data_IF_772594568237
#
_entry.id   IF_772594568237
#
_cell.length_a   1.000
_cell.length_b   1.000
_cell.length_c   1.000
_cell.angle_alpha   90.00
_cell.angle_beta   90.00
_cell.angle_gamma   90.00
#
_symmetry.space_group_name_H-M   'P 1'
#
loop_
_entity.id
_entity.type
_entity.pdbx_description
1 polymer ?
#
# COMPACT_ATOMS: atom_id res chain seq x y z
N UNK A 1 13.81 0.57 20.15
CA UNK A 1 13.61 0.14 18.31
C UNK A 1 14.76 -0.89 18.40
N UNK A 2 13.91 -1.96 17.84
CA UNK A 2 14.36 -3.27 17.41
C UNK A 2 15.73 -3.05 16.39
N UNK A 3 16.30 -4.32 15.72
CA UNK A 3 17.64 -4.07 15.05
C UNK A 3 16.97 -3.83 13.32
N UNK A 4 17.38 -3.11 12.91
CA UNK A 4 17.28 -2.68 11.26
C UNK A 4 17.67 -4.47 10.56
N UNK A 5 16.54 -4.71 9.81
CA UNK A 5 16.68 -5.70 9.42
C UNK A 5 17.53 -6.23 8.54
N UNK A 6 18.03 -7.24 8.25
CA UNK A 6 19.54 -7.86 7.81
C UNK A 6 19.44 -8.78 6.29
N UNK A 7 18.19 -9.15 6.14
CA UNK A 7 17.43 -10.00 5.01
C UNK A 7 16.43 -9.73 4.33
N UNK A 8 17.16 -9.90 2.28
CA UNK A 8 16.17 -9.61 1.66
C UNK A 8 14.66 -10.45 1.89
N UNK A 9 13.69 -9.89 1.37
CA UNK A 9 12.55 -10.55 1.31
C UNK A 9 11.55 -10.49 -0.17
N UNK A 10 11.31 -11.42 -0.15
CA UNK A 10 10.07 -11.29 -1.26
C UNK A 10 8.64 -11.99 -0.86
N UNK A 11 7.44 -11.38 -1.35
CA UNK A 11 5.91 -11.61 -1.19
C UNK A 11 5.21 -11.84 -1.86
N UNK A 12 4.31 -12.90 -1.92
CA UNK A 12 3.16 -12.80 -2.83
C UNK A 12 1.88 -12.77 -1.56
N UNK A 13 0.96 -12.33 -2.17
CA UNK A 13 -0.29 -11.65 -1.55
C UNK A 13 -1.41 -12.19 -2.47
N UNK A 14 -2.34 -12.75 -2.01
CA UNK A 14 -3.65 -13.10 -2.46
C UNK A 14 -4.92 -12.52 -1.68
N UNK A 15 -5.35 -12.02 -2.35
CA UNK A 15 -6.60 -11.62 -1.80
C UNK A 15 -7.80 -11.61 -2.69
N UNK A 16 -9.52 -11.77 -2.00
CA UNK A 16 -10.79 -11.89 -3.17
C UNK A 16 -11.28 -10.43 -3.09
N UNK A 17 -12.18 -10.57 -3.53
CA UNK A 17 -13.26 -9.46 -3.67
C UNK A 17 -14.71 -10.27 -3.92
N UNK A 18 -15.73 -9.99 -3.55
CA UNK A 18 -17.02 -10.39 -3.35
C UNK A 18 -18.01 -9.36 -3.30
N UNK A 19 -18.75 -9.14 -4.88
CA UNK A 19 -19.37 -8.22 -4.53
C UNK A 19 -19.07 -6.78 -3.98
N UNK A 20 -17.81 -6.07 -4.44
CA UNK A 20 -17.69 -5.19 -4.61
C UNK A 20 -16.50 -4.25 -5.36
N UNK A 21 -15.89 -2.78 -5.14
CA UNK A 21 -15.26 -2.34 -6.26
C UNK A 21 -13.72 -2.48 -5.20
N UNK A 22 -13.05 -3.34 -5.89
CA UNK A 22 -11.54 -2.98 -5.06
C UNK A 22 -10.48 -2.20 -5.58
N UNK A 23 -10.60 -1.05 -6.40
CA UNK A 23 -10.11 0.10 -7.15
C UNK A 23 -11.14 0.64 -8.01
N UNK A 24 -11.76 1.74 -7.61
CA UNK A 24 -12.33 1.96 -9.22
C UNK A 24 -11.51 2.85 -9.74
N UNK A 25 -12.11 3.56 -10.94
CA UNK A 25 -11.34 4.16 -11.94
C UNK A 25 -12.00 5.69 -11.89
N UNK A 26 -11.27 6.39 -11.59
CA UNK A 26 -12.42 8.32 -11.39
C UNK A 26 -12.30 8.35 -13.35
N UNK A 27 -11.26 8.00 -13.89
CA UNK A 27 -11.28 8.65 -15.60
C UNK A 27 -12.38 7.53 -16.08
N UNK A 28 -13.12 6.17 -15.31
CA UNK A 28 -14.18 5.42 -16.02
C UNK A 28 -15.16 5.40 -15.14
N UNK A 29 -15.59 6.78 -14.46
CA UNK A 29 -17.21 6.96 -13.50
C UNK A 29 -16.82 6.19 -12.36
N UNK A 30 -15.59 5.80 -11.69
CA UNK A 30 -15.34 4.90 -11.08
C UNK A 30 -15.68 3.31 -11.12
N UNK A 31 -15.72 2.82 -12.86
CA UNK A 31 -15.73 1.41 -12.36
C UNK A 31 -14.60 0.35 -12.02
N UNK A 32 -14.47 -1.11 -11.95
CA UNK A 32 -13.14 -1.67 -11.59
C UNK A 32 -12.47 -1.32 -12.62
N UNK A 33 -10.82 -1.10 -12.11
CA UNK A 33 -10.21 -1.28 -12.83
C UNK A 33 -9.77 -2.49 -13.46
N UNK A 34 -9.47 -2.14 -15.06
CA UNK A 34 -9.32 -3.65 -15.95
C UNK A 34 -8.64 -3.26 -16.96
N UNK A 35 -7.99 -4.13 -17.03
CA UNK A 35 -6.82 -4.27 -17.78
C UNK A 35 -7.29 -4.92 -19.73
N UNK A 36 -7.06 -3.92 -20.40
CA UNK A 36 -8.46 -4.11 -21.47
C UNK A 36 -8.00 -4.97 -22.73
N UNK A 37 -6.85 -5.45 -22.71
CA UNK A 37 -6.24 -6.58 -23.89
C UNK A 37 -6.90 -7.84 -23.03
N UNK A 38 -6.12 -7.90 -21.74
CA UNK A 38 -6.56 -9.56 -20.88
C UNK A 38 -7.60 -9.49 -20.17
N UNK A 39 -8.51 -8.44 -20.23
CA UNK A 39 -9.62 -8.55 -18.89
C UNK A 39 -9.15 -8.42 -17.56
N UNK A 40 -8.34 -8.75 -17.20
CA UNK A 40 -7.48 -8.95 -16.08
C UNK A 40 -8.12 -7.57 -14.96
N UNK A 41 -8.21 -7.96 -13.64
CA UNK A 41 -8.97 -6.92 -12.79
C UNK A 41 -7.37 -6.41 -12.56
N UNK A 42 -7.17 -4.98 -12.02
CA UNK A 42 -6.20 -4.14 -11.52
C UNK A 42 -6.21 -3.78 -10.05
N UNK A 43 -5.84 -3.53 -9.09
CA UNK A 43 -5.54 -3.18 -8.06
C UNK A 43 -3.77 -2.16 -7.84
N UNK A 44 -3.95 -0.90 -7.96
CA UNK A 44 -2.64 -0.40 -8.03
C UNK A 44 -2.31 0.04 -6.78
N UNK A 45 -0.95 -0.44 -6.70
CA UNK A 45 -0.04 0.14 -5.37
C UNK A 45 -0.45 0.91 -4.30
N UNK A 46 -0.42 1.93 -5.20
CA UNK A 46 -1.28 3.44 -4.39
C UNK A 46 -2.47 2.93 -3.65
N UNK A 47 -3.27 2.35 -4.02
CA UNK A 47 -4.59 1.48 -3.08
C UNK A 47 -4.52 0.57 -2.01
N UNK A 48 -3.05 -0.35 -2.33
CA UNK A 48 -3.00 -1.45 -1.63
C UNK A 48 -2.47 -0.41 -0.22
N UNK A 49 -1.44 0.33 -0.55
CA UNK A 49 -0.03 1.22 0.55
C UNK A 49 -1.44 1.97 1.30
N UNK A 50 -2.38 2.71 0.91
CA UNK A 50 -3.24 3.02 1.48
C UNK A 50 -3.76 2.20 2.15
N UNK A 51 -4.39 1.10 2.50
CA UNK A 51 -5.04 0.08 3.23
C UNK A 51 -3.83 0.03 4.55
N UNK A 52 -2.89 -0.51 4.02
CA UNK A 52 -1.88 -0.66 4.62
C UNK A 52 -1.99 0.62 5.97
N UNK A 53 -1.39 1.49 5.47
CA UNK A 53 -2.06 2.81 6.12
C UNK A 53 -2.81 2.73 7.41
N UNK A 54 -3.92 3.24 6.20
CA UNK A 54 -5.29 3.19 7.38
C UNK A 54 -5.03 2.06 8.42
N UNK A 55 -4.75 0.86 8.20
CA UNK A 55 -4.38 -0.40 8.91
C UNK A 55 -3.58 0.32 10.75
N UNK A 56 -2.39 0.60 9.87
CA UNK A 56 -1.37 1.10 10.97
C UNK A 56 -2.17 2.16 11.71
N UNK A 57 -2.61 3.35 11.10
CA UNK A 57 -3.22 4.52 11.48
C UNK A 57 -4.38 3.54 13.31
N UNK A 58 -4.77 3.10 12.23
CA UNK A 58 -5.67 2.89 13.27
C UNK A 58 -5.62 1.86 14.83
N UNK A 59 -4.49 1.32 14.28
CA UNK A 59 -4.24 0.16 15.84
C UNK A 59 -2.45 1.11 16.75
N UNK A 60 -2.06 1.94 15.62
CA UNK A 60 -0.97 2.71 16.54
C UNK A 60 -1.08 4.43 16.85
N UNK A 61 -2.00 4.82 16.16
CA UNK A 61 -3.25 6.11 16.45
C UNK A 61 -1.98 7.09 16.38
N UNK A 62 -1.63 7.78 17.26
CA UNK A 62 -0.68 9.09 17.82
C UNK A 62 0.49 8.13 18.28
N UNK A 63 1.31 6.98 18.15
CA UNK A 63 2.22 6.29 18.98
C UNK A 63 3.13 6.94 18.19
N UNK A 64 4.18 7.69 19.05
CA UNK A 64 5.95 8.09 18.56
C UNK A 64 6.66 7.02 17.57
N UNK A 65 6.78 7.30 16.37
CA UNK A 65 7.34 6.87 15.50
C UNK A 65 6.56 6.23 14.87
N UNK A 66 5.52 5.42 14.41
CA UNK A 66 4.29 5.53 13.83
C UNK A 66 3.28 6.50 13.07
N UNK A 67 3.45 7.86 12.99
CA UNK A 67 2.50 8.68 12.45
C UNK A 67 2.70 8.43 10.99
N UNK A 68 1.46 8.59 10.15
CA UNK A 68 1.49 8.65 9.24
C UNK A 68 1.67 9.83 8.35
N UNK A 69 2.26 10.11 7.01
CA UNK A 69 2.70 11.21 6.30
C UNK A 69 1.51 11.23 5.31
N UNK A 70 1.24 10.49 4.36
CA UNK A 70 0.39 10.04 3.16
C UNK A 70 -1.13 9.61 3.85
N UNK A 71 -1.64 10.62 4.30
CA UNK A 71 -3.18 10.17 5.20
C UNK A 71 -3.82 11.76 4.56
N UNK A 72 -5.74 11.05 4.99
CA UNK A 72 -6.25 12.05 4.30
C UNK A 72 -7.05 13.23 5.15
N UNK A 73 -7.25 14.10 4.61
CA UNK A 73 -7.70 15.97 5.47
C UNK A 73 -6.23 15.83 5.93
N UNK A 74 -5.34 16.16 5.58
CA UNK A 74 -3.70 15.85 5.91
C UNK A 74 -2.96 16.35 5.17
N UNK A 75 -2.25 18.47 4.79
CA UNK A 75 -1.35 18.62 3.83
C UNK A 75 0.13 18.53 4.35
N UNK A 76 0.91 17.95 3.71
CA UNK A 76 1.99 17.08 3.56
C UNK A 76 2.74 17.88 4.07
N UNK A 77 2.46 19.53 3.46
CA UNK A 77 3.77 20.61 4.09
C UNK A 77 3.77 20.89 5.74
N UNK A 78 2.80 20.21 6.12
CA UNK A 78 2.23 20.37 7.95
C UNK A 78 3.37 19.64 8.40
N UNK A 79 3.50 18.06 8.25
CA UNK A 79 4.77 17.11 8.42
C UNK A 79 5.69 17.94 8.20
N UNK A 80 6.14 17.96 6.94
CA UNK A 80 7.47 18.56 6.63
C UNK A 80 7.75 19.34 7.60
N UNK A 81 6.93 20.67 8.15
CA UNK A 81 7.38 21.80 8.96
C UNK A 81 7.72 21.08 10.18
N UNK A 82 6.55 20.11 10.76
CA UNK A 82 7.43 19.28 12.30
C UNK A 82 9.13 19.49 11.76
N UNK A 83 9.16 18.72 11.03
CA UNK A 83 10.86 18.42 11.04
C UNK A 83 11.04 19.95 10.55
N UNK A 84 11.29 20.78 9.87
CA UNK A 84 11.54 22.30 10.08
C UNK A 84 11.54 22.59 11.28
N UNK A 85 10.68 22.58 12.28
CA UNK A 85 10.72 23.16 13.64
C UNK A 85 12.29 22.41 14.85
N UNK A 86 12.24 20.89 14.38
CA UNK A 86 13.31 20.40 15.04
C UNK A 86 14.65 21.05 14.73
N UNK A 87 14.83 21.78 13.27
CA UNK A 87 16.09 22.50 13.13
C UNK A 87 16.18 24.13 13.15
N UNK A 88 15.36 24.53 14.05
CA UNK A 88 15.02 25.76 14.15
C UNK A 88 14.57 26.35 12.93
N UNK A 89 13.49 26.09 12.50
CA UNK A 89 12.84 26.55 11.28
C UNK A 89 11.80 26.67 11.52
N UNK A 90 10.85 28.20 12.87
CA UNK A 90 9.62 28.62 12.65
C UNK A 90 8.33 28.62 11.74
N UNK A 91 8.90 28.98 10.60
CA UNK A 91 8.54 30.08 9.63
C UNK A 91 7.36 29.12 9.09
N UNK A 92 6.09 29.88 9.14
CA UNK A 92 4.85 29.32 8.51
C UNK A 92 4.39 29.18 7.19
N UNK A 93 5.17 30.50 6.53
CA UNK A 93 4.87 30.42 5.02
C UNK A 93 5.75 29.52 4.32
N UNK A 94 5.60 29.01 3.23
CA UNK A 94 5.97 27.79 2.55
C UNK A 94 7.46 28.28 1.78
N UNK A 95 7.59 29.86 1.08
CA UNK A 95 8.32 30.33 0.45
C UNK A 95 9.47 30.94 1.75
N UNK A 96 9.50 31.09 2.88
CA UNK A 96 10.13 31.68 3.90
C UNK A 96 11.03 30.18 4.44
N UNK A 97 9.69 29.61 4.73
CA UNK A 97 10.41 28.43 4.93
C UNK A 97 11.54 27.16 3.84
N UNK A 98 11.07 27.31 2.45
CA UNK A 98 12.05 27.01 1.95
C UNK A 98 13.74 27.97 1.41
N UNK A 99 13.26 29.45 2.01
CA UNK A 99 14.16 29.91 1.79
C UNK A 99 15.69 29.84 3.18
N UNK A 100 14.80 29.57 4.01
CA UNK A 100 15.39 29.42 5.38
C UNK A 100 16.08 27.40 5.33
N UNK A 101 15.49 27.53 4.72
CA UNK A 101 15.95 25.64 4.24
C UNK A 101 17.27 25.96 3.80
N UNK A 102 17.48 26.50 2.51
CA UNK A 102 18.49 27.35 1.74
C UNK A 102 19.50 27.91 2.12
N UNK A 103 19.67 28.64 2.96
CA UNK A 103 20.37 29.13 4.18
C UNK A 103 20.91 28.16 4.63
N UNK A 104 20.19 27.23 5.29
CA UNK A 104 20.57 25.86 6.74
C UNK A 104 21.43 25.16 6.02
N UNK A 105 21.12 24.92 4.47
CA UNK A 105 22.19 23.83 3.79
C UNK A 105 23.31 24.28 3.08
N UNK A 106 23.63 25.66 3.60
CA UNK A 106 24.89 26.64 3.17
C UNK A 106 25.88 26.70 4.17
N UNK A 107 25.06 26.50 5.98
CA UNK A 107 25.90 26.64 7.10
C UNK A 107 26.32 25.29 7.25
N UNK A 108 25.28 24.06 6.86
CA UNK A 108 25.06 22.95 7.38
C UNK A 108 24.91 21.44 6.55
N UNK A 109 26.21 21.12 6.39
CA UNK A 109 26.04 20.18 4.88
C UNK A 109 25.39 18.91 5.13
N UNK A 110 25.11 18.43 6.61
CA UNK A 110 24.19 17.51 6.95
C UNK A 110 22.75 17.77 7.35
N UNK A 111 21.79 18.79 7.16
CA UNK A 111 20.96 18.96 7.00
C UNK A 111 19.98 17.79 6.02
N UNK A 112 19.98 17.47 5.22
CA UNK A 112 19.57 16.75 4.39
C UNK A 112 19.35 15.70 4.94
N UNK A 113 20.87 15.20 5.82
CA UNK A 113 20.86 13.96 6.49
C UNK A 113 19.67 13.45 8.06
N UNK A 114 19.20 14.98 8.73
CA UNK A 114 18.67 15.33 9.98
C UNK A 114 17.35 15.08 9.39
N UNK A 115 17.12 16.29 8.35
CA UNK A 115 15.84 15.97 7.66
C UNK A 115 15.19 14.62 7.19
N UNK A 116 15.71 14.08 6.68
CA UNK A 116 15.59 12.48 6.43
C UNK A 116 15.21 11.88 7.51
N UNK A 117 16.07 11.60 8.16
CA UNK A 117 16.10 11.00 9.60
C UNK A 117 15.03 11.21 10.49
N UNK A 118 14.44 12.18 10.70
CA UNK A 118 13.70 12.64 11.44
C UNK A 118 12.11 12.54 10.85
N UNK A 119 12.46 12.64 9.50
CA UNK A 119 10.96 12.26 8.83
C UNK A 119 11.33 10.19 9.01
N UNK A 120 12.08 9.94 8.40
CA UNK A 120 11.87 8.27 8.63
C UNK A 120 11.38 7.35 9.99
N UNK A 121 12.35 8.51 11.08
CA UNK A 121 12.06 8.14 13.10
C UNK A 121 10.32 8.32 12.90
N UNK A 122 9.80 9.58 12.74
CA UNK A 122 8.35 9.42 12.84
C UNK A 122 7.41 9.02 12.20
N UNK A 123 7.74 8.94 10.83
CA UNK A 123 6.81 8.51 9.87
C UNK A 123 6.90 7.12 8.97
N UNK A 124 5.76 6.34 9.55
CA UNK A 124 6.31 4.68 9.73
C UNK A 124 6.01 4.40 8.03
N UNK A 125 5.27 5.15 7.51
CA UNK A 125 5.28 4.94 6.12
C UNK A 125 6.53 5.63 5.20
N UNK A 126 6.95 6.58 5.74
CA UNK A 126 8.19 6.88 5.04
C UNK A 126 9.19 5.98 5.26
N UNK A 127 9.41 5.69 6.21
CA UNK A 127 10.39 4.67 6.97
C UNK A 127 10.44 3.01 5.57
N UNK A 128 8.94 2.85 5.61
CA UNK A 128 8.52 1.42 4.70
C UNK A 128 8.06 1.73 3.56
N UNK A 129 8.18 2.56 2.80
CA UNK A 129 7.33 3.22 1.40
C UNK A 129 8.43 4.09 0.98
N UNK A 130 8.97 4.66 1.34
CA UNK A 130 9.54 6.32 0.89
C UNK A 130 8.41 6.91 0.64
N UNK A 131 8.80 8.18 0.27
CA UNK A 131 7.76 9.82 -0.04
C UNK A 131 8.62 10.26 -1.30
N UNK A 132 8.22 11.44 -1.06
CA UNK A 132 8.29 12.31 -2.47
C UNK A 132 8.17 13.68 -1.28
N UNK A 133 8.78 14.60 -0.73
CA UNK A 133 8.62 15.53 0.39
C UNK A 133 9.12 17.07 -0.60
N UNK A 134 7.70 17.46 -1.20
CA UNK A 134 7.52 18.74 -1.60
C UNK A 134 8.04 19.58 -1.62
N UNK A 135 7.99 20.13 -0.13
CA UNK A 135 8.77 21.07 0.59
C UNK A 135 10.23 21.08 0.24
N UNK A 136 10.93 19.85 0.83
CA UNK A 136 12.34 19.74 0.57
C UNK A 136 12.98 19.48 -0.95
N UNK A 137 11.80 19.17 -1.64
CA UNK A 137 12.29 18.82 -3.19
C UNK A 137 12.31 20.91 -3.49
N UNK A 138 11.49 21.33 -3.42
CA UNK A 138 11.59 22.78 -3.46
C UNK A 138 12.55 23.76 -3.05
N UNK A 139 13.14 23.42 -1.67
CA UNK A 139 14.41 23.56 -0.99
C UNK A 139 15.72 23.20 -1.66
N UNK A 140 15.22 22.42 -3.12
CA UNK A 140 16.56 21.75 -3.13
C UNK A 140 17.52 20.52 -2.77
N UNK A 141 16.95 20.17 -1.44
CA UNK A 141 17.63 19.19 -0.53
C UNK A 141 17.26 17.63 -1.33
N UNK A 142 18.47 17.52 -0.80
CA UNK A 142 18.54 15.50 -1.18
C UNK A 142 17.18 14.45 -0.59
N UNK A 143 17.49 14.97 0.52
CA UNK A 143 16.32 14.55 1.18
C UNK A 143 14.94 14.52 0.65
N UNK A 144 14.59 15.12 -0.04
CA UNK A 144 13.35 15.39 -0.59
C UNK A 144 12.52 14.39 -1.19
N UNK A 145 13.77 13.39 -1.41
CA UNK A 145 13.30 11.94 -2.27
C UNK A 145 13.68 10.99 -1.37
N UNK A 146 12.73 10.11 -0.71
CA UNK A 146 13.36 9.18 0.17
C UNK A 146 13.11 7.67 -0.48
N UNK A 147 14.00 6.76 -1.20
CA UNK A 147 13.56 5.41 -1.46
C UNK A 147 13.32 4.69 -0.29
N UNK A 148 12.14 3.88 0.21
CA UNK A 148 11.59 2.91 0.80
C UNK A 148 12.13 1.56 0.82
N UNK A 149 12.51 0.95 1.45
CA UNK A 149 13.06 -0.25 1.44
C UNK A 149 11.87 -1.70 0.76
N UNK A 150 10.47 -1.28 1.47
CA UNK A 150 9.30 -2.26 0.40
C UNK A 150 8.59 -1.04 -0.70
N UNK A 151 8.41 -2.31 -1.54
CA UNK A 151 7.70 -1.89 -2.88
C UNK A 151 7.08 -2.81 -3.26
N UNK A 152 5.45 -2.51 -3.80
CA UNK A 152 4.82 -3.13 -3.95
C UNK A 152 3.90 -3.27 -5.46
N UNK A 153 4.25 -4.11 -6.01
CA UNK A 153 3.56 -4.10 -7.33
C UNK A 153 1.83 -3.67 -7.67
N UNK A 154 1.45 -4.04 -8.54
CA UNK A 154 0.10 -3.78 -9.02
C UNK A 154 -0.64 -5.04 -8.39
N UNK A 155 -2.00 -5.17 -7.74
CA UNK A 155 -2.86 -6.54 -8.06
C UNK A 155 -3.01 -6.56 -9.29
N UNK A 156 -3.11 -7.68 -9.74
CA UNK A 156 -3.76 -8.78 -11.04
C UNK A 156 -4.59 -9.31 -10.35
N UNK A 157 -5.83 -9.97 -10.98
CA UNK A 157 -6.85 -10.75 -10.87
C UNK A 157 -5.91 -11.90 -11.40
N UNK A 158 -6.51 -13.33 -11.28
CA UNK A 158 -5.50 -14.41 -11.73
C UNK A 158 -6.55 -15.01 -12.82
N UNK A 159 -8.05 -15.02 -12.97
CA UNK A 159 -8.83 -14.40 -14.01
C UNK A 159 -9.14 -13.33 -14.84
N UNK A 160 -10.23 -13.21 -16.00
CA UNK A 160 -10.41 -12.22 -16.21
C UNK A 160 -11.82 -11.87 -15.18
N UNK A 161 -11.88 -10.77 -15.26
CA UNK A 161 -13.26 -10.12 -14.38
C UNK A 161 -14.30 -9.80 -15.55
N UNK A 162 -15.42 -9.83 -14.84
CA UNK A 162 -16.87 -8.99 -15.60
C UNK A 162 -17.33 -8.08 -14.30
N UNK A 163 -17.14 -6.64 -14.56
CA UNK A 163 -17.97 -5.94 -14.00
C UNK A 163 -19.02 -5.44 -14.14
N UNK A 164 -19.93 -5.47 -13.09
CA UNK A 164 -21.69 -5.27 -13.30
C UNK A 164 -22.19 -3.64 -12.71
N UNK A 165 -22.67 -3.50 -13.16
CA UNK A 165 -23.26 -1.95 -12.97
C UNK A 165 -24.62 -2.39 -12.41
N UNK A 166 -24.97 -1.89 -11.22
CA UNK A 166 -26.14 -2.13 -10.25
C UNK A 166 -26.35 -0.89 -10.26
N UNK A 167 -27.68 -1.01 -10.66
CA UNK A 167 -29.19 0.28 -10.17
C UNK A 167 -29.38 -0.30 -8.46
N UNK A 168 -29.03 0.87 -7.54
CA UNK A 168 -29.64 1.32 -6.15
C UNK A 168 -30.71 2.23 -6.15
N UNK A 169 -31.83 1.89 -5.16
CA UNK A 169 -32.61 2.77 -4.70
C UNK A 169 -32.28 3.39 -3.30
N UNK A 170 -32.44 4.53 -3.10
CA UNK A 170 -32.42 5.13 -1.68
C UNK A 170 -33.99 5.83 -1.52
N UNK A 171 -34.61 5.46 -0.16
CA UNK A 171 -35.74 5.61 -0.01
C UNK A 171 -36.01 6.99 0.42
N UNK A 172 -34.65 7.78 0.63
CA UNK A 172 -34.86 8.92 1.59
C UNK A 172 -34.47 9.95 0.10
N UNK A 173 -35.37 10.87 -0.18
CA UNK A 173 -35.10 12.16 -0.63
C UNK A 173 -33.71 13.51 -0.49
N UNK A 174 -32.87 14.04 -1.25
CA UNK A 174 -32.07 14.75 -0.66
C UNK A 174 -32.44 16.23 -0.26
N UNK A 175 -33.51 16.59 -0.79
CA UNK A 175 -34.03 18.08 -0.60
C UNK A 175 -35.14 18.17 -1.00
N UNK A 176 -35.82 19.06 0.30
CA UNK A 176 -37.79 19.17 -0.43
C UNK A 176 -38.12 19.57 -1.46
N UNK A 177 -37.40 20.18 -2.66
CA UNK A 177 -37.80 20.67 -3.92
C UNK A 177 -38.09 19.37 -4.39
N UNK A 178 -36.98 18.73 -4.44
CA UNK A 178 -37.23 17.10 -4.85
C UNK A 178 -38.01 16.35 -4.53
N UNK A 179 -38.42 16.50 -3.08
CA UNK A 179 -39.43 15.45 -3.07
C UNK A 179 -40.96 15.73 -3.31
N UNK A 180 -40.85 17.35 -3.73
CA UNK A 180 -42.21 17.53 -3.91
C UNK A 180 -42.27 16.22 -5.72
N UNK A 181 -41.53 15.91 -6.94
CA UNK A 181 -41.60 15.47 -7.54
C UNK A 181 -41.27 14.22 -7.38
N UNK A 182 -40.55 13.28 -6.50
CA UNK A 182 -40.01 12.28 -6.43
C UNK A 182 -40.07 11.63 -5.39
N UNK A 183 -40.25 10.45 -4.67
CA UNK A 183 -40.55 9.67 -4.14
C UNK A 183 -39.52 8.75 -3.74
N UNK A 184 -38.46 8.70 -4.70
CA UNK A 184 -36.64 7.69 -4.23
C UNK A 184 -35.66 8.09 -5.03
N UNK A 185 -34.77 8.43 -5.20
CA UNK A 185 -33.19 8.33 -5.07
C UNK A 185 -33.11 7.48 -5.92
N UNK A 186 -32.39 7.19 -7.46
CA UNK A 186 -31.59 6.08 -7.78
C UNK A 186 -30.32 6.23 -7.57
N UNK A 187 -29.36 5.57 -7.66
CA UNK A 187 -27.57 5.80 -7.50
C UNK A 187 -27.46 4.23 -8.26
N UNK A 188 -26.27 4.44 -9.17
CA UNK A 188 -25.41 3.03 -9.23
C UNK A 188 -23.84 2.50 -9.16
N UNK A 189 -23.91 1.29 -8.56
CA UNK A 189 -23.12 1.36 -8.44
C UNK A 189 -21.98 -0.08 -9.18
N UNK A 190 -21.03 0.26 -8.96
CA UNK A 190 -19.42 -0.51 -10.30
C UNK A 190 -19.48 -1.64 -9.39
N UNK A 191 -19.66 -3.06 -9.77
CA UNK A 191 -19.14 -4.32 -8.38
C UNK A 191 -18.27 -5.19 -9.46
N UNK A 192 -17.66 -5.88 -9.09
CA UNK A 192 -17.00 -7.21 -9.31
C UNK A 192 -17.82 -8.46 -8.51
N UNK A 193 -18.83 -9.08 -9.24
CA UNK A 193 -18.80 -9.96 -8.35
C UNK A 193 -18.17 -10.91 -7.81
N UNK A 194 -16.96 -11.57 -8.10
CA UNK A 194 -15.64 -12.33 -7.40
C UNK A 194 -14.42 -12.44 -8.38
N UNK A 195 -13.29 -12.09 -7.56
CA UNK A 195 -12.45 -11.71 -8.35
C UNK A 195 -11.07 -12.43 -7.65
N UNK A 196 -10.38 -13.40 -7.28
CA UNK A 196 -9.28 -13.44 -6.71
C UNK A 196 -7.94 -12.51 -7.53
N UNK A 197 -7.02 -12.11 -6.36
CA UNK A 197 -6.24 -10.81 -6.77
C UNK A 197 -4.66 -11.48 -6.41
N UNK A 198 -3.78 -11.29 -7.34
CA UNK A 198 -2.15 -11.36 -6.68
C UNK A 198 -1.85 -10.46 -6.77
N UNK A 199 -0.55 -9.71 -5.86
CA UNK A 199 -0.23 -8.85 -5.85
C UNK A 199 1.61 -9.43 -5.54
N UNK A 200 2.84 -8.78 -6.04
CA UNK A 200 4.04 -9.09 -5.51
C UNK A 200 4.45 -7.92 -4.47
N UNK A 201 5.46 -8.02 -3.88
CA UNK A 201 6.23 -7.41 -2.69
C UNK A 201 7.75 -7.71 -2.84
N UNK A 202 8.26 -6.74 -2.60
CA UNK A 202 9.68 -6.74 -2.58
C UNK A 202 9.98 -5.86 -0.97
N UNK A 203 11.28 -6.66 -0.46
CA UNK A 203 11.98 -5.71 0.33
C UNK A 203 13.06 -5.72 0.57
N UNK A 204 13.91 -4.84 0.43
CA UNK A 204 15.26 -4.21 0.43
C UNK A 204 15.99 -4.22 2.17
N UNK A 205 16.86 -5.06 2.63
CA UNK A 205 17.50 -5.04 3.71
C UNK A 205 18.21 -4.07 3.42
N UNK A 206 18.89 -3.76 2.71
CA UNK A 206 20.23 -2.88 2.14
C UNK A 206 19.92 -1.41 1.89
N UNK A 207 18.23 -1.08 1.47
CA UNK A 207 17.79 0.16 1.39
C UNK A 207 17.10 0.66 3.36
N UNK A 208 16.61 -0.76 3.82
CA UNK A 208 16.53 -0.46 5.23
C UNK A 208 17.54 0.16 5.76
N UNK A 209 19.46 -0.14 5.99
CA UNK A 209 20.35 -0.23 6.57
C UNK A 209 20.99 1.59 6.47
N UNK A 210 20.51 1.70 4.96
CA UNK A 210 21.40 2.53 4.31
C UNK A 210 20.55 3.85 4.54
N UNK A 211 19.57 3.70 4.66
CA UNK A 211 18.73 5.25 3.82
C UNK A 211 17.26 5.39 5.38
N UNK A 212 16.66 4.35 5.25
CA UNK A 212 15.86 4.41 6.33
C UNK A 212 15.23 3.94 7.72
N UNK A 213 16.49 2.75 8.40
CA UNK A 213 16.23 1.99 9.38
C UNK A 213 15.22 1.34 10.08
N UNK A 214 14.24 1.05 8.71
CA UNK A 214 13.40 0.06 8.75
C UNK A 214 13.62 -1.09 9.63
N UNK A 215 12.79 -1.66 11.02
CA UNK A 215 13.63 -2.37 11.87
C UNK A 215 12.44 -4.19 11.78
N UNK A 216 13.45 -5.07 12.28
CA UNK A 216 12.33 -6.43 12.65
C UNK A 216 11.27 -6.12 13.24
N UNK A 217 10.66 -5.02 13.69
CA UNK A 217 9.19 -4.44 14.37
C UNK A 217 8.65 -3.93 13.31
N UNK A 218 9.11 -3.14 12.57
CA UNK A 218 8.48 -2.63 11.58
C UNK A 218 7.98 -3.94 10.39
N UNK A 219 8.59 -4.27 10.42
CA UNK A 219 8.63 -5.59 9.49
C UNK A 219 7.48 -6.88 9.62
N UNK A 220 7.85 -7.17 10.98
CA UNK A 220 6.45 -7.60 11.89
C UNK A 220 5.31 -7.04 11.63
N UNK A 221 4.89 -5.87 11.91
CA UNK A 221 3.71 -5.04 11.84
C UNK A 221 3.01 -4.74 10.31
N UNK A 222 4.50 -4.65 9.39
CA UNK A 222 4.12 -4.53 8.09
C UNK A 222 3.25 -6.26 7.60
N UNK A 223 3.27 -6.83 8.19
CA UNK A 223 3.04 -8.38 7.84
C UNK A 223 1.52 -8.30 8.31
N UNK A 224 1.66 -7.44 9.82
CA UNK A 224 0.34 -7.84 10.47
C UNK A 224 -0.93 -6.75 10.01
N UNK A 225 -0.23 -5.61 9.19
CA UNK A 225 -1.16 -5.18 8.43
C UNK A 225 -1.76 -5.67 7.15
N UNK A 226 -0.59 -6.03 6.45
CA UNK A 226 -0.95 -6.70 4.89
C UNK A 226 -2.54 -8.17 5.40
N UNK A 227 -2.03 -8.80 6.24
CA UNK A 227 -2.97 -9.60 6.96
C UNK A 227 -4.09 -9.22 6.95
N UNK A 228 -4.30 -8.07 7.72
CA UNK A 228 -5.58 -7.38 7.69
C UNK A 228 -6.05 -5.77 7.33
N UNK A 229 -5.71 -5.79 6.42
CA UNK A 229 -5.82 -4.60 6.33
C UNK A 229 -7.34 -4.27 5.47
N UNK A 230 -7.87 -4.96 5.40
CA UNK A 230 -9.34 -5.06 5.27
C UNK A 230 -10.44 -5.04 6.44
N UNK A 231 -10.01 -5.75 7.76
CA UNK A 231 -10.86 -5.83 8.42
C UNK A 231 -11.57 -4.80 8.75
N UNK A 232 -11.03 -3.71 8.90
CA UNK A 232 -11.01 -2.09 9.15
C UNK A 232 -11.93 -1.29 8.03
N UNK A 233 -12.18 -1.39 6.61
CA UNK A 233 -11.40 -0.94 5.43
C UNK A 233 -13.22 -1.03 4.90
N UNK A 234 -14.25 -1.58 5.69
CA UNK A 234 -15.47 -2.01 5.15
C UNK A 234 -16.50 -1.04 4.64
N UNK A 235 -17.00 -1.04 3.41
CA UNK A 235 -17.23 -0.23 3.05
C UNK A 235 -18.61 -0.51 1.98
N UNK A 236 -20.42 -0.06 1.72
CA UNK A 236 -20.86 -0.35 0.78
C UNK A 236 -20.28 -0.66 -0.87
N UNK A 237 -19.30 0.15 -0.70
CA UNK A 237 -18.68 0.00 -2.34
C UNK A 237 -17.50 -0.71 -2.52
N UNK A 238 -17.07 -1.29 -1.28
CA UNK A 238 -15.93 -2.79 -1.07
C UNK A 238 -16.54 -3.74 -1.40
N UNK A 239 -17.89 -3.96 -1.23
CA UNK A 239 -18.02 -5.58 -0.55
C UNK A 239 -17.44 -6.44 0.62
N UNK A 240 -17.67 -7.72 -0.25
CA UNK A 240 -16.70 -8.09 1.18
C UNK A 240 -14.90 -8.50 0.40
N UNK A 241 -13.72 -8.02 1.03
CA UNK A 241 -12.52 -8.33 0.67
C UNK A 241 -12.03 -8.74 2.08
N UNK A 242 -11.06 -9.83 1.72
CA UNK A 242 -10.14 -10.55 2.67
C UNK A 242 -8.69 -11.16 1.83
N UNK A 243 -7.69 -11.12 2.63
CA UNK A 243 -6.83 -11.80 2.81
C UNK A 243 -6.68 -13.22 2.68
N UNK A 244 -6.14 -14.28 1.93
CA UNK A 244 -6.46 -15.28 1.57
C UNK A 244 -4.96 -15.92 1.55
N UNK A 245 -3.98 -15.25 1.38
CA UNK A 245 -2.95 -15.81 1.45
C UNK A 245 -1.35 -14.66 1.64
N UNK A 246 -0.59 -15.28 2.42
CA UNK A 246 0.71 -14.59 2.13
C UNK A 246 2.00 -15.02 2.43
N UNK A 247 2.41 -15.63 1.34
CA UNK A 247 3.78 -15.91 1.28
C UNK A 247 4.97 -15.42 1.23
N UNK A 248 6.05 -15.62 1.98
CA UNK A 248 6.64 -14.91 2.30
C UNK A 248 8.17 -15.47 2.36
N UNK A 249 9.05 -14.87 1.03
CA UNK A 249 10.70 -15.63 0.97
C UNK A 249 11.56 -14.86 1.61
N UNK A 250 12.39 -15.27 2.74
CA UNK A 250 12.83 -15.12 3.31
C UNK A 250 14.65 -15.36 2.66
N UNK A 251 15.44 -14.38 2.29
CA UNK A 251 16.50 -14.28 1.92
C UNK A 251 17.80 -15.03 3.08
N UNK A 252 18.63 -15.77 2.97
CA UNK A 252 19.88 -15.71 3.78
C UNK A 252 20.59 -14.10 3.57
N UNK A 253 20.54 -13.33 2.90
CA UNK A 253 21.51 -12.17 2.10
C UNK A 253 21.02 -11.47 2.50
N UNK A 254 21.50 -10.11 2.71
CA UNK A 254 20.88 -8.64 2.53
C UNK A 254 20.62 -8.29 1.03
N UNK A 255 21.92 -9.21 -0.09
CA UNK A 255 21.18 -8.73 -1.18
C UNK A 255 20.13 -9.63 -1.90
N UNK A 256 20.10 -10.99 -1.25
CA UNK A 256 19.36 -12.28 -1.56
C UNK A 256 20.21 -13.55 -2.21
N UNK A 257 19.50 -13.97 -2.37
CA UNK A 257 20.14 -15.72 -2.61
C UNK A 257 19.76 -16.04 -4.36
N UNK A 258 18.73 -15.33 -4.70
CA UNK A 258 18.64 -15.40 -6.07
C UNK A 258 17.65 -14.20 -6.69
N UNK A 259 17.29 -14.16 -7.60
CA UNK A 259 16.10 -13.70 -8.63
C UNK A 259 15.14 -13.39 -8.37
N UNK A 260 14.65 -12.42 -7.95
CA UNK A 260 12.54 -12.67 -7.51
C UNK A 260 11.65 -13.13 -8.23
N UNK A 261 12.17 -13.17 -9.59
CA UNK A 261 10.98 -13.65 -10.47
C UNK A 261 10.92 -15.24 -10.63
N UNK A 262 12.09 -15.92 -10.01
CA UNK A 262 11.64 -17.45 -9.55
C UNK A 262 11.18 -17.65 -8.43
N UNK A 263 11.52 -16.62 -7.81
CA UNK A 263 10.51 -17.29 -6.46
C UNK A 263 8.63 -17.07 -6.30
N UNK A 264 8.43 -16.08 -6.91
CA UNK A 264 7.11 -15.76 -8.14
C UNK A 264 6.77 -16.78 -8.86
N UNK A 265 7.98 -17.07 -9.76
CA UNK A 265 7.01 -18.16 -10.45
C UNK A 265 6.53 -19.68 -10.19
N UNK A 266 7.62 -19.38 -8.60
CA UNK A 266 7.12 -20.81 -7.74
C UNK A 266 6.09 -21.14 -6.75
N UNK A 267 5.31 -19.66 -7.14
CA UNK A 267 3.85 -19.38 -6.85
C UNK A 267 3.19 -19.66 -7.70
N UNK A 268 2.52 -20.95 -7.99
CA UNK A 268 1.28 -21.09 -8.82
C UNK A 268 -0.25 -20.58 -7.85
N UNK A 269 -0.93 -20.52 -8.74
CA UNK A 269 -2.27 -20.01 -8.63
C UNK A 269 -3.33 -20.64 -10.09
N UNK A 270 -3.71 -21.37 -9.76
CA UNK A 270 -5.01 -22.10 -10.60
C UNK A 270 -6.31 -22.40 -10.34
N UNK A 271 -7.23 -21.93 -11.64
CA UNK A 271 -8.44 -22.28 -10.82
C UNK A 271 -8.49 -23.95 -10.78
N UNK A 272 -9.48 -24.52 -9.87
CA UNK A 272 -9.43 -26.00 -10.15
C UNK A 272 -10.20 -26.15 -11.71
N UNK A 273 -10.03 -28.05 -12.18
CA UNK A 273 -10.43 -28.47 -13.12
C UNK A 273 -11.76 -28.15 -13.17
N UNK A 274 -13.22 -28.71 -12.08
CA UNK A 274 -14.37 -28.68 -12.26
C UNK A 274 -14.94 -27.04 -11.64
N UNK A 275 -14.64 -26.32 -12.06
CA UNK A 275 -14.88 -24.86 -11.65
C UNK A 275 -14.96 -24.07 -13.13
N UNK A 276 -15.98 -23.77 -13.47
CA UNK A 276 -16.15 -22.77 -14.72
C UNK A 276 -15.72 -21.46 -14.24
N UNK A 277 -16.59 -21.09 -13.60
CA UNK A 277 -16.83 -19.49 -13.15
C UNK A 277 -16.26 -19.50 -11.43
N UNK A 278 -15.46 -19.15 -10.62
CA UNK A 278 -15.20 -18.87 -9.66
C UNK A 278 -16.01 -18.05 -9.26
N UNK A 279 -16.32 -18.37 -7.60
CA UNK A 279 -17.18 -17.67 -6.42
C UNK A 279 -16.68 -17.70 -5.53
N UNK A 280 -15.54 -18.48 -5.09
CA UNK A 280 -14.66 -18.18 -3.36
C UNK A 280 -13.10 -18.69 -4.05
N UNK A 281 -12.76 -18.23 -2.36
CA UNK A 281 -11.24 -18.62 -2.27
C UNK A 281 -10.71 -20.27 -3.16
N UNK A 282 -11.77 -20.95 -2.39
CA UNK A 282 -11.85 -22.52 -2.46
C UNK A 282 -11.94 -22.93 -3.76
N UNK A 283 -12.33 -22.32 -4.59
CA UNK A 283 -12.36 -22.66 -6.13
C UNK A 283 -11.20 -22.56 -6.84
N UNK A 284 -10.03 -22.38 -6.15
CA UNK A 284 -8.31 -22.25 -6.63
C UNK A 284 -7.88 -23.14 -5.75
N UNK A 285 -6.71 -23.64 -6.47
CA UNK A 285 -5.67 -24.33 -6.19
C UNK A 285 -4.40 -23.23 -6.29
N UNK A 286 -3.53 -23.28 -4.76
CA UNK A 286 -2.67 -22.44 -4.39
C UNK A 286 -1.22 -23.47 -4.33
N UNK A 287 -0.37 -23.57 -5.45
CA UNK A 287 0.66 -23.99 -5.02
C UNK A 287 1.95 -23.34 -5.03
N UNK A 288 2.96 -24.34 -4.22
CA UNK A 288 4.68 -23.59 -4.19
C UNK A 288 5.33 -24.51 -4.35
N UNK A 289 6.11 -24.32 -5.49
CA UNK A 289 6.84 -25.27 -5.84
C UNK A 289 7.88 -25.07 -5.10
N UNK A 290 8.40 -25.42 -3.86
CA UNK A 290 9.74 -25.43 -3.31
C UNK A 290 10.66 -26.38 -3.87
N UNK A 291 10.86 -27.28 -4.51
CA UNK A 291 11.73 -27.78 -5.17
C UNK A 291 12.23 -26.83 -6.79
N UNK A 292 11.38 -25.47 -6.87
CA UNK A 292 12.11 -24.92 -7.55
C UNK A 292 12.87 -23.28 -7.12
N UNK A 293 13.10 -23.90 -5.71
CA UNK A 293 13.58 -22.18 -4.93
C UNK A 293 15.20 -22.74 -3.85
N UNK A 294 15.87 -21.92 -3.57
CA UNK A 294 17.10 -22.59 -3.62
C UNK A 294 17.19 -22.78 -1.98
N UNK A 295 17.92 -23.99 -1.16
CA UNK A 295 17.89 -24.19 0.16
C UNK A 295 17.97 -23.30 1.13
N UNK A 296 18.63 -22.09 0.39
CA UNK A 296 18.97 -20.62 1.52
C UNK A 296 18.10 -19.20 1.50
N UNK A 297 16.80 -20.07 0.85
CA UNK A 297 15.57 -19.01 1.17
C UNK A 297 14.43 -19.67 1.22
N UNK A 298 14.16 -19.47 2.90
CA UNK A 298 12.98 -19.69 3.46
C UNK A 298 11.53 -19.20 3.29
N UNK A 299 11.02 -20.46 2.99
CA UNK A 299 9.58 -20.17 2.62
C UNK A 299 8.54 -19.92 3.93
N UNK A 300 7.79 -19.42 3.71
CA UNK A 300 6.38 -18.75 4.68
C UNK A 300 5.30 -18.88 4.20
N UNK A 301 4.38 -19.59 4.57
CA UNK A 301 2.68 -18.95 4.38
C UNK A 301 2.53 -18.90 5.85
N UNK A 302 2.23 -17.26 5.97
CA UNK A 302 1.46 -16.61 7.12
C UNK A 302 0.32 -16.67 7.57
N UNK A 303 -0.57 -17.38 6.79
CA UNK A 303 -2.19 -17.66 6.82
C UNK A 303 -2.42 -18.57 5.37
#
# INVERSE_FOLDING_TARGET
>A
MSEVIKNRYEFVVLFDVENGNPNGDPDAGNMPRIDPESGLGLVTDVCIKRKIRNYIETIKEEEKGYKIYIKEDAPLNRSDREACKELGVEENDDKKVTEALKKLKKNDPNVDLKLRDYMCENFYDIRTFGAVMTTFVKAALNCGQVRGPVQIGFARSIDPIISQEVTITRVAITTEKDAENKSTEMGRKCIVPYGLYRVEGYISANLARKVTGFSEDDLELLWDAIINMFENDHSAARGKMAVRELIVFKHSKELGDCPAYKLFDAVEVSKKEDVEYPRKYQDYKVCVHEEAIPDSVEVKRMI
#
